data_IF_686634585615
#
_entry.id   IF_686634585615
#
_cell.length_a   1.000
_cell.length_b   1.000
_cell.length_c   1.000
_cell.angle_alpha   90.00
_cell.angle_beta   90.00
_cell.angle_gamma   90.00
#
_symmetry.space_group_name_H-M   'P 1'
#
loop_
_entity.id
_entity.type
_entity.pdbx_description
1 polymer ?
#
# COMPACT_ATOMS: atom_id res chain seq x y z
N UNK A 1 -14.42 4.54 -14.20
CA UNK A 1 -12.97 4.79 -13.64
C UNK A 1 -12.37 3.08 -13.71
N UNK A 2 -10.99 3.42 -13.97
CA UNK A 2 -9.90 2.12 -13.95
C UNK A 2 -8.97 2.55 -13.21
N UNK A 3 -8.34 1.06 -12.59
CA UNK A 3 -7.02 1.57 -11.78
C UNK A 3 -5.78 2.21 -12.23
N UNK A 4 -5.82 2.23 -13.53
CA UNK A 4 -4.93 3.24 -14.37
C UNK A 4 -5.03 4.17 -13.76
N UNK A 5 -6.59 4.48 -14.03
CA UNK A 5 -6.80 6.49 -13.72
C UNK A 5 -6.53 6.63 -12.50
N UNK A 6 -6.49 5.50 -11.77
CA UNK A 6 -6.28 5.97 -10.27
C UNK A 6 -4.80 5.51 -10.03
N UNK A 7 -4.04 5.34 -10.64
CA UNK A 7 -2.33 5.58 -10.15
C UNK A 7 -1.89 6.86 -10.22
N UNK A 8 -1.00 7.28 -9.50
CA UNK A 8 -0.51 8.59 -9.19
C UNK A 8 1.04 8.17 -10.19
N UNK A 9 1.28 9.38 -10.52
CA UNK A 9 2.59 9.70 -10.79
C UNK A 9 3.47 9.20 -10.23
N UNK A 10 4.50 8.59 -10.09
CA UNK A 10 5.68 7.83 -9.86
C UNK A 10 5.34 7.44 -8.75
N UNK A 11 4.00 6.77 -8.35
CA UNK A 11 3.33 5.97 -7.66
C UNK A 11 3.27 4.50 -7.88
N UNK A 12 4.15 3.82 -8.54
CA UNK A 12 4.58 2.69 -9.10
C UNK A 12 5.95 2.03 -8.65
N UNK A 13 6.18 0.87 -7.86
CA UNK A 13 7.80 0.72 -7.64
C UNK A 13 7.53 -0.92 -8.41
N UNK A 14 8.09 -1.12 -8.67
CA UNK A 14 8.46 -2.57 -9.30
C UNK A 14 9.04 -3.76 -8.47
N UNK A 15 10.36 -3.04 -7.89
CA UNK A 15 11.45 -3.76 -6.45
C UNK A 15 11.59 -2.93 -5.78
N UNK A 16 10.97 -3.60 -4.50
CA UNK A 16 11.43 -3.47 -3.22
C UNK A 16 12.00 -4.48 -2.77
N UNK A 17 12.53 -3.92 -1.84
CA UNK A 17 13.56 -5.12 -0.76
C UNK A 17 13.02 -5.51 0.69
N UNK A 18 11.83 -4.76 0.55
CA UNK A 18 11.28 -4.98 1.72
C UNK A 18 10.77 -6.46 1.77
N UNK A 19 11.59 -7.24 3.71
CA UNK A 19 11.20 -8.16 3.95
C UNK A 19 10.44 -8.70 5.05
N UNK A 20 9.00 -8.06 5.57
CA UNK A 20 8.20 -8.00 6.45
C UNK A 20 6.78 -7.10 5.93
N UNK A 21 5.87 -7.64 6.39
CA UNK A 21 4.58 -6.89 6.15
C UNK A 21 5.05 -5.24 6.83
N UNK A 22 5.76 -4.76 7.78
CA UNK A 22 5.57 -3.86 8.35
C UNK A 22 6.56 -2.83 7.08
N UNK A 23 7.98 -3.34 7.18
CA UNK A 23 8.56 -2.45 5.70
C UNK A 23 7.71 -2.51 4.25
N UNK A 24 7.07 -3.38 3.87
CA UNK A 24 6.16 -3.20 2.66
C UNK A 24 5.08 -2.30 2.70
N UNK A 25 4.79 -1.97 4.11
CA UNK A 25 3.43 -1.15 4.34
C UNK A 25 4.42 0.44 4.42
N UNK A 26 5.42 0.41 4.94
CA UNK A 26 6.76 1.66 4.80
C UNK A 26 6.75 2.37 3.22
N UNK A 27 7.34 0.94 3.16
CA UNK A 27 7.44 1.18 1.48
C UNK A 27 6.22 1.71 0.44
N UNK A 28 5.36 1.50 0.57
CA UNK A 28 3.76 2.15 0.13
C UNK A 28 3.46 3.65 0.79
N UNK A 29 3.87 3.79 2.16
CA UNK A 29 4.01 5.17 2.80
C UNK A 29 4.95 6.51 2.20
N UNK A 30 5.86 5.48 2.30
CA UNK A 30 7.40 6.22 1.64
C UNK A 30 7.03 6.53 -0.19
N UNK A 31 6.57 6.23 -0.59
CA UNK A 31 5.93 5.92 -2.04
C UNK A 31 4.91 7.06 -2.56
N UNK A 32 3.71 6.94 -1.49
CA UNK A 32 2.57 7.62 -1.44
C UNK A 32 3.02 9.37 -0.96
N UNK A 33 3.87 9.31 -0.10
CA UNK A 33 4.31 10.62 0.74
C UNK A 33 5.26 11.63 -0.73
N UNK A 34 5.99 10.92 -1.39
CA UNK A 34 7.07 11.42 -2.57
C UNK A 34 5.99 11.53 -3.85
N UNK A 35 5.15 11.06 -3.66
CA UNK A 35 4.00 11.09 -5.19
C UNK A 35 3.20 12.13 -5.16
N UNK A 36 2.38 12.27 -3.85
CA UNK A 36 1.47 13.17 -4.05
C UNK A 36 1.78 14.36 -2.43
N UNK A 37 3.00 14.53 -2.36
CA UNK A 37 3.47 15.78 -1.32
C UNK A 37 2.76 14.94 -0.13
N UNK A 38 2.71 14.17 0.54
CA UNK A 38 1.95 14.23 1.59
C UNK A 38 3.15 13.88 2.60
N UNK A 39 2.80 13.79 3.69
CA UNK A 39 3.49 13.64 5.41
C UNK A 39 3.54 11.62 5.72
N UNK A 40 4.73 11.48 5.12
CA UNK A 40 4.52 10.08 5.24
C UNK A 40 4.27 9.21 6.67
N UNK A 41 4.35 9.78 7.72
CA UNK A 41 4.63 9.33 8.93
C UNK A 41 2.85 9.19 9.00
N UNK A 42 2.40 10.07 8.84
CA UNK A 42 0.65 10.14 8.63
C UNK A 42 0.31 9.02 7.92
N UNK A 43 0.85 8.82 6.53
CA UNK A 43 0.40 7.57 5.64
C UNK A 43 0.44 6.66 6.38
N UNK A 44 1.94 6.20 7.01
CA UNK A 44 2.26 4.88 7.64
C UNK A 44 1.31 4.39 9.13
N UNK A 45 1.13 5.54 9.89
CA UNK A 45 0.42 5.71 10.92
C UNK A 45 -1.43 5.63 10.47
N UNK A 46 -1.95 6.02 8.98
CA UNK A 46 -3.27 5.27 8.74
C UNK A 46 -3.16 4.22 7.95
N UNK A 47 -1.79 3.62 7.60
CA UNK A 47 -2.13 2.03 6.90
C UNK A 47 -2.15 1.14 7.96
N UNK A 48 -1.21 1.01 9.35
CA UNK A 48 -1.06 0.43 10.17
C UNK A 48 -2.18 0.16 10.99
N UNK A 49 -3.27 1.30 11.35
CA UNK A 49 -4.79 1.85 11.90
C UNK A 49 -5.44 0.77 11.25
N UNK A 50 -5.58 0.94 9.98
CA UNK A 50 -6.58 -0.08 9.07
C UNK A 50 -6.06 -1.56 9.14
N UNK A 51 -4.69 -1.64 9.01
CA UNK A 51 -4.38 -3.44 9.07
C UNK A 51 -4.47 -3.92 10.60
N UNK A 52 -4.68 -3.04 11.51
CA UNK A 52 -4.74 -3.48 12.81
C UNK A 52 -6.19 -4.24 13.20
N UNK A 53 -7.11 -3.37 12.46
CA UNK A 53 -8.59 -4.17 12.70
C UNK A 53 -8.60 -5.49 11.91
N UNK A 54 -7.91 -5.76 11.01
CA UNK A 54 -7.98 -7.36 9.95
C UNK A 54 -6.87 -6.47 8.73
N UNK A 55 -6.43 -7.63 8.04
CA UNK A 55 -5.39 -8.24 7.28
C UNK A 55 -6.09 -7.39 5.33
N UNK A 56 -5.66 -6.43 4.77
CA UNK A 56 -6.33 -6.36 3.74
C UNK A 56 -5.19 -7.25 2.52
N UNK A 57 -4.91 -8.16 3.35
CA UNK A 57 -4.27 -9.58 2.22
C UNK A 57 -5.71 -10.10 2.00
N UNK A 58 -5.79 -10.29 0.40
CA UNK A 58 -6.87 -10.58 -0.04
C UNK A 58 -6.60 -12.58 -0.71
N UNK A 59 -5.37 -12.84 -0.79
CA UNK A 59 -5.53 -14.02 -0.99
C UNK A 59 -4.32 -14.14 -2.18
N UNK A 60 -4.00 -15.04 -2.86
CA UNK A 60 -3.10 -15.20 -4.25
C UNK A 60 -1.99 -14.38 -4.65
N UNK A 61 -1.15 -13.26 -3.11
CA UNK A 61 0.06 -12.80 -3.44
C UNK A 61 -0.71 -11.49 -3.91
N UNK A 62 -1.54 -10.68 -3.04
CA UNK A 62 -2.12 -9.52 -3.26
C UNK A 62 -2.53 -9.08 -2.37
N UNK A 63 -2.35 -7.81 -1.97
CA UNK A 63 -3.40 -6.76 -0.12
C UNK A 63 -3.35 -5.64 -1.10
N UNK A 64 -4.27 -5.23 -0.73
CA UNK A 64 -4.67 -3.65 -0.92
C UNK A 64 -4.94 -2.79 0.17
N UNK A 65 -4.09 -2.69 1.37
CA UNK A 65 -3.90 -2.14 2.10
C UNK A 65 -4.54 -0.46 1.73
N UNK A 66 -5.34 -0.51 2.85
CA UNK A 66 -6.15 1.27 2.27
C UNK A 66 -5.73 2.97 4.02
N UNK A 67 -5.60 3.87 3.00
CA UNK A 67 -4.77 4.81 3.83
C UNK A 67 -6.16 6.06 4.11
N UNK A 68 -6.29 6.41 4.77
CA UNK A 68 -7.51 7.96 5.11
C UNK A 68 -5.97 9.41 5.39
N UNK A 69 -5.98 9.88 4.53
CA UNK A 69 -5.13 11.09 4.54
C UNK A 69 -6.09 12.30 4.10
N UNK A 70 -6.28 13.44 5.00
CA UNK A 70 -6.60 14.89 4.74
C UNK A 70 -5.71 15.19 3.30
N UNK A 71 -6.41 16.14 2.49
CA UNK A 71 -5.45 16.91 1.67
C UNK A 71 -5.90 16.23 0.16
N UNK A 72 -6.31 15.40 0.95
CA UNK A 72 -6.44 14.87 -1.13
C UNK A 72 -8.00 15.25 -1.87
N UNK A 73 -7.79 15.76 -3.33
CA UNK A 73 -9.26 15.90 -3.67
C UNK A 73 -9.82 14.67 -4.07
N UNK A 74 -9.04 13.55 -4.36
CA UNK A 74 -9.09 12.30 -4.74
C UNK A 74 -8.75 11.21 -4.57
N UNK A 75 -9.70 10.16 -4.56
CA UNK A 75 -8.89 8.68 -4.53
C UNK A 75 -7.56 8.53 -5.40
N UNK A 76 -6.28 8.13 -4.79
CA UNK A 76 -5.49 7.54 -5.30
C UNK A 76 -4.91 6.37 -5.01
N UNK A 77 -3.96 5.93 -6.04
CA UNK A 77 -3.55 4.22 -5.96
C UNK A 77 -2.24 4.20 -5.92
N UNK A 78 -1.56 3.45 -5.14
CA UNK A 78 0.40 3.37 -5.46
C UNK A 78 -0.23 1.85 -5.22
N UNK A 79 1.16 1.26 -5.98
CA UNK A 79 1.26 -0.24 -6.59
C UNK A 79 2.43 -0.32 -6.53
N UNK A 80 3.05 -1.27 -5.36
CA UNK A 80 4.59 -1.90 -4.78
C UNK A 80 4.70 -3.26 -5.28
N UNK A 81 5.30 -3.70 -5.88
CA UNK A 81 5.91 -5.52 -6.05
C UNK A 81 6.90 -5.69 -5.46
N UNK A 82 6.90 -6.70 -4.49
CA UNK A 82 8.33 -6.96 -3.85
C UNK A 82 8.93 -8.16 -4.40
N UNK A 83 10.46 -7.61 -4.37
CA UNK A 83 11.40 -8.66 -4.94
C UNK A 83 10.95 -10.27 -4.62
N UNK A 84 10.45 -10.23 -3.03
CA UNK A 84 10.47 -11.62 -2.44
C UNK A 84 9.00 -11.68 -1.63
N UNK A 85 7.87 -12.75 -1.73
CA UNK A 85 6.31 -12.26 -1.13
C UNK A 85 6.81 -12.19 0.99
N UNK A 86 6.12 -11.67 1.07
CA UNK A 86 6.56 -11.62 2.67
C UNK A 86 5.25 -11.86 2.87
N UNK A 87 5.46 -12.59 4.32
CA UNK A 87 4.27 -13.19 5.41
C UNK A 87 2.98 -11.49 5.99
N UNK A 88 2.24 -11.69 5.55
CA UNK A 88 1.00 -10.69 5.67
C UNK A 88 -0.44 -10.74 6.10
N UNK A 89 -0.43 -12.18 6.84
CA UNK A 89 -1.72 -12.80 7.59
C UNK A 89 -3.00 -12.81 6.13
N UNK A 90 -2.81 -12.69 5.29
CA UNK A 90 -3.54 -12.74 3.58
C UNK A 90 -4.71 -14.06 4.81
N UNK A 91 -5.69 -13.94 3.69
CA UNK A 91 -7.05 -14.87 3.88
C UNK A 91 -6.42 -16.13 3.92
N UNK A 92 -5.61 -16.61 2.56
CA UNK A 92 -5.41 -17.88 2.15
C UNK A 92 -4.01 -17.87 3.03
N UNK A 93 -3.27 -17.67 3.79
CA UNK A 93 -2.33 -17.61 4.55
C UNK A 93 -0.66 -17.55 3.76
N UNK A 94 -1.10 -17.39 2.31
CA UNK A 94 -0.15 -17.36 1.38
C UNK A 94 0.91 -16.48 1.63
N UNK A 95 2.20 -16.26 1.33
CA UNK A 95 2.35 -14.84 1.15
C UNK A 95 2.45 -13.51 0.45
N UNK A 96 2.61 -12.84 0.39
CA UNK A 96 1.85 -11.39 -0.55
C UNK A 96 3.47 -10.34 -1.13
N UNK A 97 3.22 -10.18 -2.84
CA UNK A 97 4.22 -9.88 -3.32
C UNK A 97 4.01 -8.74 -3.88
N UNK A 98 2.48 -8.45 -4.32
CA UNK A 98 1.44 -7.30 -5.54
C UNK A 98 0.63 -7.08 -3.94
N UNK A 99 1.06 -5.04 -3.98
CA UNK A 99 0.37 -4.22 -2.81
C UNK A 99 -0.32 -3.09 -4.32
N UNK A 100 -1.85 -3.16 -3.68
CA UNK A 100 -1.95 -1.86 -4.39
C UNK A 100 -3.14 -1.18 -3.29
N UNK A 101 -2.44 -0.24 -2.90
CA UNK A 101 -2.69 0.60 -2.27
C UNK A 101 -3.42 1.59 -2.15
N UNK A 102 -4.85 2.15 -1.99
CA UNK A 102 -5.83 2.86 -1.89
C UNK A 102 -5.56 4.16 -0.85
N UNK A 103 -5.29 4.91 -1.71
CA UNK A 103 -5.34 6.32 -0.27
C UNK A 103 -6.32 7.03 -0.60
N UNK A 104 -7.16 7.68 0.25
CA UNK A 104 -8.69 8.37 0.01
C UNK A 104 -8.49 9.18 1.29
N UNK A 105 -9.64 10.49 1.38
CA UNK A 105 -9.69 11.26 2.44
C UNK A 105 -10.58 10.60 3.31
#
# INVERSE_FOLDING_TARGET
MDIAQLLAADGVVLRSGASSKRQALHTVADTAARALGLNENRVLESLLEREALGSTGLGSGVAVPHARVEGLERVVAVFVRLDTPVAYDAVDDRPVDLILSLIHI
#
